data_IF_404286721399
#
_entry.id   IF_404286721399
#
_cell.length_a   1.000
_cell.length_b   1.000
_cell.length_c   1.000
_cell.angle_alpha   90.00
_cell.angle_beta   90.00
_cell.angle_gamma   90.00
#
_symmetry.space_group_name_H-M   'P 1'
#
loop_
_entity.id
_entity.type
_entity.pdbx_description
1 polymer ?
#
# COMPACT_ATOMS: atom_id res chain seq x y z
N UNK A 1 22.18 30.05 6.25
CA UNK A 1 21.23 29.40 5.55
C UNK A 1 22.40 28.13 4.92
N UNK A 2 22.52 27.26 5.23
CA UNK A 2 23.36 26.20 3.96
C UNK A 2 21.99 25.64 3.32
N UNK A 3 22.70 26.23 2.11
CA UNK A 3 22.00 25.47 0.81
C UNK A 3 21.85 24.25 1.00
N UNK A 4 20.40 23.24 1.14
CA UNK A 4 20.40 21.91 0.37
C UNK A 4 21.00 21.45 -0.69
N UNK A 5 22.43 20.95 -0.86
CA UNK A 5 22.91 20.15 -2.34
C UNK A 5 21.93 19.21 -2.11
N UNK A 6 21.19 19.28 -3.34
CA UNK A 6 20.02 18.35 -4.43
C UNK A 6 21.02 17.32 -4.96
N UNK A 7 21.72 17.55 -5.06
CA UNK A 7 22.67 16.31 -5.76
C UNK A 7 23.94 15.69 -5.28
N UNK A 8 23.56 15.46 -3.69
CA UNK A 8 24.09 14.77 -2.62
C UNK A 8 23.58 13.49 -2.68
N UNK A 9 23.94 12.15 -2.58
CA UNK A 9 23.41 10.99 -2.07
C UNK A 9 22.95 11.04 -1.23
N UNK A 10 22.83 11.93 -0.35
CA UNK A 10 22.13 12.18 1.29
C UNK A 10 21.02 12.07 0.98
N UNK A 11 20.13 12.35 -0.22
CA UNK A 11 18.93 12.29 -0.35
C UNK A 11 18.52 11.13 -1.10
N UNK A 12 18.66 10.10 -0.04
CA UNK A 12 17.76 8.68 -0.70
C UNK A 12 16.32 9.03 -0.95
N UNK A 13 15.70 9.45 -2.25
CA UNK A 13 14.42 8.39 -2.69
C UNK A 13 13.41 7.62 -2.15
N UNK A 14 14.60 6.48 -1.82
CA UNK A 14 14.21 5.30 -1.12
C UNK A 14 13.23 5.13 -0.11
N UNK A 15 12.30 4.38 -0.84
CA UNK A 15 11.29 3.83 0.61
C UNK A 15 11.82 2.81 1.35
N UNK A 16 11.83 3.66 2.82
CA UNK A 16 12.33 3.42 3.80
C UNK A 16 13.67 1.92 3.77
N UNK A 17 14.47 3.34 3.27
CA UNK A 17 15.73 1.97 4.05
C UNK A 17 16.07 2.58 5.44
N UNK A 18 15.64 1.81 6.38
CA UNK A 18 16.20 2.07 7.58
C UNK A 18 16.85 0.76 8.39
N UNK A 19 18.01 0.96 8.55
CA UNK A 19 18.95 0.35 8.81
C UNK A 19 18.30 0.49 10.46
N UNK A 20 18.02 -1.28 10.49
CA UNK A 20 17.70 -1.07 12.36
C UNK A 20 16.04 -0.77 12.65
N UNK A 21 15.64 -1.60 11.73
CA UNK A 21 13.58 -1.01 11.84
C UNK A 21 13.19 -2.18 12.59
N UNK A 22 13.88 -3.16 13.61
CA UNK A 22 13.34 -3.61 14.35
C UNK A 22 14.06 -3.65 15.75
N UNK A 23 14.03 -2.58 16.19
CA UNK A 23 14.83 -2.97 17.82
C UNK A 23 13.47 -2.48 18.37
N UNK A 24 13.48 -3.28 19.51
CA UNK A 24 11.94 -3.16 20.22
C UNK A 24 12.58 -1.77 20.95
N UNK A 25 11.70 -0.79 21.21
CA UNK A 25 11.43 0.48 21.85
C UNK A 25 10.55 0.56 23.14
N UNK A 26 10.61 1.27 24.31
CA UNK A 26 9.50 1.63 25.36
C UNK A 26 8.70 2.12 24.59
N UNK A 27 7.34 1.88 25.78
CA UNK A 27 5.84 2.65 25.11
C UNK A 27 5.86 3.66 26.43
N UNK A 28 5.13 4.27 26.43
CA UNK A 28 4.72 5.48 27.52
C UNK A 28 3.54 4.46 28.34
N UNK A 29 3.29 3.11 28.21
CA UNK A 29 2.66 2.29 28.82
C UNK A 29 3.58 1.38 29.81
N UNK A 30 5.12 1.43 29.45
CA UNK A 30 5.71 0.36 30.30
C UNK A 30 5.95 -0.79 29.53
N UNK A 31 5.51 -1.16 28.25
CA UNK A 31 5.49 -1.99 27.72
C UNK A 31 6.62 -1.83 26.44
N UNK A 32 7.05 -2.87 25.36
CA UNK A 32 7.59 -2.94 24.56
C UNK A 32 6.53 -2.97 23.34
N UNK A 33 7.27 -2.10 22.09
CA UNK A 33 6.78 -2.47 20.71
C UNK A 33 8.19 -2.22 19.69
N UNK A 34 7.24 -2.62 18.60
CA UNK A 34 8.32 -2.41 17.47
C UNK A 34 7.78 -2.02 16.41
N UNK A 35 8.52 -0.78 16.03
CA UNK A 35 7.72 0.12 15.04
C UNK A 35 8.51 0.56 13.89
N UNK A 36 8.32 0.62 13.02
CA UNK A 36 8.27 1.05 11.56
C UNK A 36 7.77 3.07 11.13
N UNK A 37 8.79 3.62 11.02
CA UNK A 37 8.15 5.00 10.65
C UNK A 37 7.71 4.98 9.17
N UNK A 38 6.66 6.29 9.01
CA UNK A 38 6.02 6.87 8.41
C UNK A 38 5.83 5.13 6.77
N UNK A 39 5.14 4.15 6.82
CA UNK A 39 5.25 3.21 6.12
C UNK A 39 3.33 4.09 5.58
N UNK A 40 3.65 3.24 4.23
CA UNK A 40 3.00 4.16 3.27
C UNK A 40 1.59 2.78 2.68
N UNK A 41 -0.25 2.65 2.83
CA UNK A 41 0.05 1.07 2.08
C UNK A 41 -1.71 2.04 1.66
N UNK A 42 -1.79 0.82 0.26
CA UNK A 42 -2.50 1.64 -0.82
C UNK A 42 -3.70 0.46 -0.59
N UNK A 43 -5.18 0.79 -0.70
CA UNK A 43 -6.26 -0.30 -0.59
C UNK A 43 -6.79 0.53 -2.05
N UNK A 44 -7.34 -0.74 -3.03
CA UNK A 44 -8.08 -0.30 -4.25
C UNK A 44 -9.26 -0.68 -4.48
N UNK A 45 -9.41 -2.01 -4.35
CA UNK A 45 -10.21 -2.88 -5.04
C UNK A 45 -11.39 -3.49 -3.84
N UNK A 46 -11.14 -2.87 -2.23
CA UNK A 46 -12.07 -3.68 -1.37
C UNK A 46 -13.30 -3.02 -1.52
N UNK A 47 -14.90 -3.62 -1.33
CA UNK A 47 -15.93 -3.16 -1.63
C UNK A 47 -16.29 -3.01 -0.39
N UNK A 48 -16.79 -1.98 0.21
CA UNK A 48 -17.07 -1.73 1.57
C UNK A 48 -19.15 -2.34 1.83
N UNK A 49 -19.57 -2.59 0.84
CA UNK A 49 -20.97 -3.12 1.54
C UNK A 49 -20.66 -4.71 1.05
N UNK A 50 -19.64 -5.51 0.92
CA UNK A 50 -19.11 -6.68 0.67
C UNK A 50 -17.91 -7.08 0.96
N UNK A 51 -17.36 -6.97 2.50
CA UNK A 51 -15.93 -6.68 2.31
C UNK A 51 -15.43 -8.22 2.22
N UNK A 52 -14.08 -8.34 1.67
CA UNK A 52 -13.26 -9.41 1.36
C UNK A 52 -12.96 -9.84 2.95
N UNK A 53 -13.83 -10.93 3.63
CA UNK A 53 -13.05 -11.47 4.33
C UNK A 53 -12.66 -13.02 4.58
N UNK A 54 -12.77 -13.39 2.76
CA UNK A 54 -12.75 -14.92 2.88
C UNK A 54 -11.00 -14.80 2.61
N UNK A 55 -10.59 -14.95 3.81
CA UNK A 55 -9.29 -14.89 4.00
C UNK A 55 -8.57 -16.64 4.95
N UNK A 56 -7.97 -17.19 4.40
CA UNK A 56 -7.56 -18.77 5.11
C UNK A 56 -6.22 -18.47 6.52
N UNK A 57 -6.89 -16.91 7.38
CA UNK A 57 -5.94 -17.01 8.11
C UNK A 57 -6.44 -17.89 9.40
N UNK A 58 -5.69 -18.75 10.51
CA UNK A 58 -6.27 -18.90 11.47
C UNK A 58 -7.26 -18.02 12.45
N UNK A 59 -8.58 -19.02 12.46
CA UNK A 59 -9.25 -18.26 13.21
C UNK A 59 -9.21 -17.46 14.69
N UNK A 60 -8.28 -18.02 15.38
CA UNK A 60 -7.64 -17.07 16.55
C UNK A 60 -7.47 -15.66 16.37
N UNK A 61 -6.48 -15.61 15.28
CA UNK A 61 -5.92 -14.46 14.84
C UNK A 61 -7.03 -13.45 13.96
N UNK A 62 -8.19 -13.78 12.89
CA UNK A 62 -9.18 -13.34 12.39
C UNK A 62 -10.26 -12.89 14.13
N UNK A 63 -10.15 -13.33 15.02
CA UNK A 63 -10.99 -12.95 16.49
C UNK A 63 -10.40 -11.65 16.89
N UNK A 64 -8.61 -12.16 16.96
CA UNK A 64 -8.27 -11.05 17.35
C UNK A 64 -7.85 -9.47 16.97
N UNK A 65 -8.09 -9.59 15.95
CA UNK A 65 -8.00 -8.53 14.71
C UNK A 65 -9.53 -7.57 14.40
N UNK A 66 -10.41 -8.31 14.83
CA UNK A 66 -11.52 -8.12 14.63
C UNK A 66 -12.41 -8.65 13.19
N UNK A 67 -11.88 -9.07 12.07
CA UNK A 67 -11.92 -9.78 11.23
C UNK A 67 -13.18 -11.00 11.40
N UNK A 68 -14.40 -10.10 11.17
CA UNK A 68 -15.18 -10.87 10.96
C UNK A 68 -16.83 -10.02 10.95
N UNK A 69 -17.50 -10.40 10.67
CA UNK A 69 -18.98 -9.34 10.30
C UNK A 69 -19.56 -8.50 11.17
N UNK A 70 -19.91 -9.01 12.65
CA UNK A 70 -20.22 -8.73 13.51
C UNK A 70 -19.54 -7.42 14.03
N UNK A 71 -17.82 -7.69 13.85
CA UNK A 71 -17.03 -6.59 14.51
C UNK A 71 -16.69 -5.64 13.03
N UNK A 72 -16.73 -6.05 11.78
CA UNK A 72 -16.79 -5.05 10.86
C UNK A 72 -17.61 -4.26 10.93
N UNK A 73 -18.82 -4.39 11.08
CA UNK A 73 -20.07 -3.70 10.79
C UNK A 73 -20.80 -2.61 12.07
N UNK A 74 -20.18 -3.54 13.11
CA UNK A 74 -20.07 -2.26 14.51
C UNK A 74 -18.90 -1.40 13.94
N UNK A 75 -17.77 -1.61 14.12
CA UNK A 75 -17.06 -0.51 13.64
C UNK A 75 -17.29 0.12 12.80
N UNK A 76 -17.68 -0.16 11.66
CA UNK A 76 -18.69 0.61 10.41
C UNK A 76 -19.56 1.65 10.91
N UNK A 77 -20.26 1.22 11.75
CA UNK A 77 -21.16 1.98 12.03
C UNK A 77 -21.25 3.04 13.50
N UNK A 78 -20.04 3.17 13.92
CA UNK A 78 -19.31 4.09 14.53
C UNK A 78 -18.18 4.86 14.40
N UNK A 79 -17.74 4.69 12.89
CA UNK A 79 -17.11 5.37 12.32
C UNK A 79 -18.04 6.20 11.15
N UNK A 80 -19.09 6.01 10.87
CA UNK A 80 -19.65 6.58 10.31
C UNK A 80 -21.03 7.32 11.34
N UNK A 81 -20.74 7.29 12.47
CA UNK A 81 -21.45 8.32 13.27
C UNK A 81 -21.49 9.30 13.51
N UNK A 82 -21.77 10.06 13.87
CA UNK A 82 -21.16 11.40 14.85
C UNK A 82 -21.66 11.36 16.04
N UNK A 83 -22.10 10.61 16.78
CA UNK A 83 -22.65 9.92 17.93
C UNK A 83 -21.82 9.43 18.69
N UNK A 84 -21.70 9.51 19.97
CA UNK A 84 -20.69 8.79 20.80
C UNK A 84 -21.23 8.04 21.89
N UNK A 85 -21.07 6.32 21.87
CA UNK A 85 -21.25 5.17 22.58
C UNK A 85 -21.15 6.23 24.32
N UNK A 86 -21.88 5.58 24.95
CA UNK A 86 -22.05 6.00 26.06
C UNK A 86 -20.58 5.45 26.91
N UNK A 87 -19.68 6.39 27.82
CA UNK A 87 -18.40 6.45 28.31
C UNK A 87 -17.17 6.64 26.90
N UNK A 88 -17.05 6.70 25.93
CA UNK A 88 -16.48 7.00 24.85
C UNK A 88 -16.06 8.07 24.70
N UNK A 89 -14.37 8.70 25.26
CA UNK A 89 -14.70 10.23 24.83
C UNK A 89 -14.31 10.95 23.56
N UNK A 90 -14.18 10.19 22.62
CA UNK A 90 -14.26 10.54 20.98
C UNK A 90 -14.32 9.35 19.75
N UNK A 91 -14.77 9.29 19.09
CA UNK A 91 -14.81 8.33 18.33
C UNK A 91 -14.20 9.71 16.68
N UNK A 92 -13.62 8.40 15.83
CA UNK A 92 -13.48 9.55 14.34
C UNK A 92 -14.31 10.39 13.80
N UNK A 93 -16.23 9.63 13.67
CA UNK A 93 -16.94 9.81 13.12
C UNK A 93 -17.55 11.18 13.66
N UNK A 94 -17.01 11.09 15.09
CA UNK A 94 -17.91 12.31 16.46
C UNK A 94 -16.99 13.63 16.03
N UNK A 95 -15.42 13.29 15.37
CA UNK A 95 -14.28 14.51 15.16
C UNK A 95 -14.92 14.69 13.79
N UNK A 96 -15.09 14.21 13.15
CA UNK A 96 -15.33 14.27 11.69
C UNK A 96 -16.54 15.19 11.02
N UNK A 97 -18.10 14.47 12.17
CA UNK A 97 -18.86 15.44 11.51
C UNK A 97 -19.70 16.23 13.16
N UNK A 98 -18.79 16.24 14.16
CA UNK A 98 -19.34 17.30 15.16
C UNK A 98 -18.36 17.68 15.73
N UNK A 99 -17.15 18.29 14.94
CA UNK A 99 -16.12 18.85 15.28
C UNK A 99 -15.89 19.86 16.32
N UNK A 100 -15.53 20.21 17.63
CA UNK A 100 -15.42 21.39 18.29
C UNK A 100 -14.98 22.54 17.48
N UNK A 101 -15.64 23.43 17.84
CA UNK A 101 -15.84 25.01 17.65
C UNK A 101 -16.31 26.11 18.32
N UNK A 102 -15.46 26.31 19.33
CA UNK A 102 -16.38 26.95 20.61
C UNK A 102 -17.74 26.04 21.08
N UNK A 103 -18.69 27.70 20.66
CA UNK A 103 -20.41 27.10 21.74
C UNK A 103 -20.57 25.97 20.29
N UNK A 104 -20.11 25.96 18.87
CA UNK A 104 -20.84 25.32 18.15
C UNK A 104 -19.72 23.72 17.36
N UNK A 105 -20.08 22.97 16.82
CA UNK A 105 -19.88 22.21 15.64
C UNK A 105 -19.91 22.22 14.53
N UNK A 106 -18.74 21.74 13.80
CA UNK A 106 -18.50 21.71 12.10
C UNK A 106 -18.94 20.13 11.53
N UNK A 107 -19.72 20.04 10.75
CA UNK A 107 -19.95 18.69 10.06
C UNK A 107 -18.67 18.88 9.04
N UNK A 108 -17.70 18.45 9.23
CA UNK A 108 -15.93 18.35 8.14
C UNK A 108 -16.22 17.86 6.82
N UNK A 109 -17.19 16.35 7.16
CA UNK A 109 -17.49 16.01 5.85
C UNK A 109 -18.45 16.99 4.96
N UNK A 110 -19.49 17.34 5.20
CA UNK A 110 -20.45 18.33 4.51
C UNK A 110 -20.56 19.37 4.30
N UNK A 111 -19.74 20.28 5.56
CA UNK A 111 -19.16 21.71 5.36
C UNK A 111 -18.10 22.18 5.11
N UNK A 112 -16.83 20.76 4.90
CA UNK A 112 -15.84 21.52 4.14
C UNK A 112 -15.87 20.21 2.87
N UNK A 113 -15.42 18.97 2.81
CA UNK A 113 -15.32 17.94 2.26
C UNK A 113 -16.11 18.11 0.88
N UNK A 114 -17.67 18.07 0.59
CA UNK A 114 -18.50 18.01 0.25
C UNK A 114 -18.88 19.34 -0.47
N UNK A 115 -18.70 20.27 0.14
CA UNK A 115 -18.67 21.82 -0.33
C UNK A 115 -17.63 22.42 -1.03
N UNK A 116 -16.21 21.95 -0.66
CA UNK A 116 -15.09 22.03 -1.64
C UNK A 116 -15.36 21.40 -2.95
N UNK A 117 -15.80 19.88 -3.37
CA UNK A 117 -15.71 19.43 -3.84
C UNK A 117 -16.81 19.60 -5.14
N UNK A 118 -17.76 20.37 -4.14
CA UNK A 118 -19.20 20.74 -5.41
C UNK A 118 -18.62 22.25 -5.96
N UNK A 119 -17.91 23.19 -5.15
CA UNK A 119 -17.57 24.26 -5.69
C UNK A 119 -16.10 24.13 -7.10
N UNK A 120 -15.31 23.29 -6.54
CA UNK A 120 -14.47 22.51 -7.50
C UNK A 120 -14.29 20.85 -6.97
N UNK A 121 -14.63 20.12 -8.71
CA UNK A 121 -14.16 19.11 -8.32
C UNK A 121 -13.13 18.47 -8.10
N UNK A 122 -11.38 19.39 -8.85
CA UNK A 122 -10.48 19.36 -8.78
C UNK A 122 -9.73 20.12 -7.60
N UNK A 123 -11.00 20.35 -6.40
CA UNK A 123 -10.59 21.12 -5.08
C UNK A 123 -9.10 20.01 -4.59
N UNK A 124 -7.84 21.10 -4.19
CA UNK A 124 -7.03 20.40 -3.03
C UNK A 124 -7.10 20.40 -1.76
N UNK A 125 -8.18 20.81 -1.35
CA UNK A 125 -8.67 21.69 -0.30
C UNK A 125 -9.64 20.80 0.74
N UNK A 126 -10.38 19.49 0.07
CA UNK A 126 -11.34 18.88 0.62
C UNK A 126 -10.36 18.11 1.94
N UNK A 127 -10.54 18.69 3.08
CA UNK A 127 -9.42 18.32 4.01
C UNK A 127 -10.21 18.34 5.55
N UNK A 128 -10.36 17.15 6.26
CA UNK A 128 -10.83 17.05 7.54
C UNK A 128 -9.68 16.93 8.51
N UNK A 129 -9.62 17.32 9.96
CA UNK A 129 -8.81 16.85 11.34
C UNK A 129 -9.74 16.24 11.79
N UNK A 130 -9.27 15.05 12.81
CA UNK A 130 -9.33 14.80 14.19
C UNK A 130 -9.14 15.53 15.46
N UNK A 131 -7.58 15.66 14.78
CA UNK A 131 -7.20 16.57 16.09
C UNK A 131 -7.59 18.11 16.34
N UNK A 132 -7.68 18.14 18.02
CA UNK A 132 -8.14 19.17 18.42
C UNK A 132 -7.19 19.58 19.41
N UNK A 133 -5.89 20.72 19.08
CA UNK A 133 -4.67 20.82 19.88
C UNK A 133 -5.46 21.40 21.66
N UNK A 134 -6.01 21.86 21.32
CA UNK A 134 -6.60 22.62 22.96
C UNK A 134 -7.56 21.60 23.76
N UNK A 135 -7.74 20.57 22.95
CA UNK A 135 -8.62 19.07 23.81
C UNK A 135 -7.71 18.28 24.28
N UNK A 136 -7.10 17.94 22.84
CA UNK A 136 -6.32 16.85 22.91
C UNK A 136 -4.80 16.56 23.82
N UNK A 137 -3.83 17.63 23.68
CA UNK A 137 -2.68 18.07 24.54
C UNK A 137 -2.91 17.58 25.98
N UNK A 138 -3.59 17.81 26.77
CA UNK A 138 -3.62 16.57 27.79
C UNK A 138 -4.56 15.52 27.95
N UNK A 139 -5.11 14.77 26.75
CA UNK A 139 -5.63 13.30 26.37
C UNK A 139 -4.51 12.51 26.86
N UNK A 140 -4.76 10.97 27.30
CA UNK A 140 -3.95 10.24 27.54
C UNK A 140 -3.55 9.20 25.88
N UNK A 141 -5.34 9.50 25.57
CA UNK A 141 -5.65 8.82 24.10
C UNK A 141 -5.73 9.84 23.02
N UNK A 142 -5.08 10.64 22.34
CA UNK A 142 -5.56 11.63 21.26
C UNK A 142 -5.48 10.65 19.98
N UNK A 143 -6.80 11.27 19.25
CA UNK A 143 -6.98 10.84 18.01
C UNK A 143 -5.55 10.17 17.03
N UNK A 144 -5.38 8.75 16.75
CA UNK A 144 -4.65 8.28 15.66
C UNK A 144 -4.48 8.85 14.42
N UNK A 145 -5.88 8.61 13.73
CA UNK A 145 -6.08 9.05 12.22
C UNK A 145 -6.22 10.53 12.69
N UNK A 146 -5.02 11.41 12.19
CA UNK A 146 -5.19 12.74 12.56
C UNK A 146 -6.06 13.84 11.61
N UNK A 147 -5.58 13.20 10.03
CA UNK A 147 -6.21 14.34 9.08
C UNK A 147 -6.61 13.05 7.81
N UNK A 148 -7.75 13.27 6.77
CA UNK A 148 -8.41 12.55 5.82
C UNK A 148 -8.34 13.77 4.88
N UNK A 149 -7.94 13.73 3.64
CA UNK A 149 -7.94 14.35 2.59
C UNK A 149 -8.62 13.58 1.41
N UNK A 150 -9.43 14.35 0.38
CA UNK A 150 -10.28 14.02 -0.45
C UNK A 150 -9.53 14.84 -1.69
N UNK A 151 -8.93 13.46 -3.08
CA UNK A 151 -8.98 14.34 -3.97
C UNK A 151 -9.57 13.04 -5.39
N UNK A 152 -9.53 13.70 -6.44
CA UNK A 152 -10.03 12.81 -7.44
C UNK A 152 -9.01 13.11 -8.80
N UNK A 153 -8.71 11.64 -9.42
CA UNK A 153 -8.70 11.62 -10.81
C UNK A 153 -9.03 10.97 -11.28
N UNK A 154 -9.63 11.18 -12.75
CA UNK A 154 -10.67 10.60 -13.93
C UNK A 154 -11.62 9.93 -13.24
N UNK A 155 -12.45 10.71 -12.49
CA UNK A 155 -13.60 10.29 -11.70
C UNK A 155 -13.46 9.70 -10.39
N UNK A 156 -12.52 9.38 -10.28
CA UNK A 156 -12.46 8.17 -9.27
C UNK A 156 -11.68 9.59 -7.76
N UNK A 157 -12.76 8.73 -6.80
CA UNK A 157 -12.49 9.66 -5.63
C UNK A 157 -11.67 9.08 -5.03
N UNK A 158 -10.12 9.80 -4.54
CA UNK A 158 -9.07 8.83 -3.64
C UNK A 158 -9.22 9.70 -2.44
N UNK A 159 -9.09 8.59 -1.10
CA UNK A 159 -8.78 9.04 0.08
C UNK A 159 -7.64 8.95 1.01
N UNK A 160 -7.49 10.18 1.14
CA UNK A 160 -5.83 10.07 1.93
C UNK A 160 -6.19 10.51 3.52
N UNK A 161 -5.43 9.09 4.08
CA UNK A 161 -5.67 9.13 5.48
C UNK A 161 -3.56 9.15 6.40
N UNK A 162 -4.04 10.24 7.10
CA UNK A 162 -2.99 10.29 8.09
C UNK A 162 -3.12 9.78 9.75
N UNK A 163 -2.14 8.85 9.81
CA UNK A 163 -2.16 7.97 11.22
C UNK A 163 -0.88 8.23 11.95
N UNK A 164 -1.00 9.01 12.91
CA UNK A 164 0.12 9.80 13.83
C UNK A 164 0.77 8.40 14.49
N UNK A 165 -0.13 7.14 15.00
CA UNK A 165 0.66 5.89 15.44
C UNK A 165 -0.52 4.95 15.30
N UNK A 166 0.13 3.83 14.97
CA UNK A 166 -1.10 2.81 13.98
C UNK A 166 -0.60 1.73 14.73
N UNK A 167 -1.23 1.25 15.63
CA UNK A 167 -1.14 -0.68 16.22
C UNK A 167 -1.84 -0.87 14.76
N UNK A 168 -0.65 -1.65 14.17
CA UNK A 168 -0.61 -2.09 12.70
C UNK A 168 -0.99 -3.36 12.42
N UNK A 169 -1.43 -4.18 13.70
CA UNK A 169 -1.93 -5.56 14.13
C UNK A 169 -3.12 -5.53 14.56
N UNK A 170 -3.48 -4.52 15.11
CA UNK A 170 -5.02 -4.97 15.70
C UNK A 170 -6.07 -3.62 15.30
N UNK A 171 -5.36 -2.48 15.44
CA UNK A 171 -6.14 -1.61 14.96
C UNK A 171 -6.54 -1.27 13.26
N UNK A 172 -5.40 -1.31 12.74
CA UNK A 172 -5.04 -1.17 11.18
C UNK A 172 -5.91 -1.43 10.38
N UNK A 173 -6.39 -2.75 10.15
CA UNK A 173 -7.13 -3.30 9.54
C UNK A 173 -9.12 -2.93 9.83
N UNK A 174 -9.27 -2.64 10.94
CA UNK A 174 -10.69 -2.21 11.53
C UNK A 174 -10.58 -0.91 10.89
N UNK A 175 -9.61 -0.04 11.20
CA UNK A 175 -9.72 1.72 10.54
C UNK A 175 -9.76 1.59 8.84
N UNK A 176 -9.20 0.30 7.94
CA UNK A 176 -9.03 0.96 7.03
C UNK A 176 -10.94 0.22 6.24
N UNK A 177 -11.65 -0.32 6.76
CA UNK A 177 -12.81 -1.08 6.77
C UNK A 177 -13.52 0.52 6.87
N UNK A 178 -13.28 1.45 8.46
CA UNK A 178 -14.12 2.22 8.30
C UNK A 178 -13.81 3.15 7.13
N UNK A 179 -12.28 3.80 7.14
CA UNK A 179 -11.65 4.58 6.14
C UNK A 179 -12.64 4.83 5.20
N UNK A 180 -12.75 3.00 4.24
CA UNK A 180 -12.85 2.83 2.90
C UNK A 180 -14.93 2.91 2.96
N UNK A 181 -15.61 2.63 4.21
CA UNK A 181 -17.01 2.94 4.08
C UNK A 181 -17.33 4.66 4.14
N UNK A 182 -16.71 5.35 4.85
CA UNK A 182 -16.70 6.92 4.87
C UNK A 182 -16.36 6.96 3.66
N UNK A 183 -15.35 6.59 2.72
CA UNK A 183 -15.06 6.91 1.01
C UNK A 183 -16.17 7.02 0.33
N UNK A 184 -16.80 5.65 0.24
CA UNK A 184 -17.75 5.43 -0.58
C UNK A 184 -18.82 6.47 0.06
N UNK A 185 -19.50 6.72 1.36
CA UNK A 185 -20.44 7.88 1.50
C UNK A 185 -19.92 8.60 0.73
N UNK A 186 -18.80 9.47 1.02
CA UNK A 186 -18.81 10.55 0.05
C UNK A 186 -18.28 10.68 -0.88
N UNK A 187 -18.06 9.71 -2.23
CA UNK A 187 -17.84 9.02 -3.01
C UNK A 187 -19.56 9.25 -3.56
N UNK A 188 -20.12 8.63 -3.14
CA UNK A 188 -21.57 8.65 -3.40
C UNK A 188 -22.05 9.82 -3.40
N UNK A 189 -22.32 11.01 -2.73
CA UNK A 189 -22.70 12.14 -2.19
C UNK A 189 -22.25 13.40 -3.25
N UNK A 190 -20.86 12.97 -3.13
CA UNK A 190 -19.88 13.89 -5.02
C UNK A 190 -21.00 13.47 -5.59
N UNK A 191 -21.37 12.13 -6.18
CA UNK A 191 -21.39 11.87 -8.10
C UNK A 191 -20.03 11.16 -7.89
N UNK A 192 -18.92 10.84 -7.96
CA UNK A 192 -17.71 10.13 -8.04
C UNK A 192 -17.59 8.69 -7.85
N UNK A 193 -16.92 7.76 -8.69
CA UNK A 193 -16.25 6.46 -8.06
C UNK A 193 -15.22 6.19 -7.18
N UNK A 194 -15.73 5.16 -6.72
CA UNK A 194 -14.31 4.88 -5.28
C UNK A 194 -12.87 4.81 -6.30
N UNK A 195 -11.85 5.36 -5.70
CA UNK A 195 -11.03 5.57 -6.39
C UNK A 195 -9.95 4.89 -5.08
N UNK A 196 -8.90 4.95 -5.01
CA UNK A 196 -7.79 4.16 -4.06
C UNK A 196 -8.04 5.01 -2.55
N UNK A 197 -8.13 3.84 -1.27
CA UNK A 197 -7.65 4.89 0.09
C UNK A 197 -6.69 4.41 -0.09
N UNK A 198 -5.89 5.10 0.07
CA UNK A 198 -4.14 5.69 1.19
C UNK A 198 -4.21 5.87 2.62
N UNK A 199 -3.57 5.34 3.47
CA UNK A 199 -3.11 5.18 4.51
C UNK A 199 -1.80 5.94 4.45
N UNK A 200 -1.37 6.82 5.86
CA UNK A 200 0.32 7.04 5.51
C UNK A 200 0.17 6.88 6.90
N UNK A 201 0.49 5.66 7.54
CA UNK A 201 0.56 5.29 8.95
C UNK A 201 2.73 6.03 9.51
N UNK A 202 2.11 7.13 10.24
CA UNK A 202 3.81 7.86 10.65
C UNK A 202 4.70 6.91 11.77
N UNK A 203 3.91 6.11 12.98
CA UNK A 203 4.42 4.97 13.61
C UNK A 203 3.34 3.84 13.95
N UNK A 204 4.03 2.87 13.02
CA UNK A 204 3.59 1.89 12.77
C UNK A 204 3.77 1.01 13.40
N UNK A 205 2.88 -0.03 14.36
CA UNK A 205 3.77 -0.63 15.81
C UNK A 205 2.87 -1.77 16.08
N UNK A 206 3.57 -2.51 16.26
CA UNK A 206 3.13 -3.96 16.80
C UNK A 206 3.73 -4.15 18.43
N UNK A 207 2.66 -4.04 19.53
CA UNK A 207 2.97 -4.17 21.10
C UNK A 207 3.39 -5.53 21.20
N UNK A 208 4.29 -5.70 22.13
CA UNK A 208 4.66 -7.02 22.42
C UNK A 208 4.00 -8.22 22.75
N UNK A 209 3.00 -8.10 23.55
CA UNK A 209 2.04 -8.59 23.57
C UNK A 209 1.42 -9.68 22.43
N UNK A 210 0.99 -8.73 20.80
CA UNK A 210 0.99 -9.51 20.23
C UNK A 210 2.15 -10.14 19.14
N UNK A 211 3.45 -9.82 19.68
CA UNK A 211 4.23 -10.34 18.33
C UNK A 211 4.04 -12.00 18.21
N UNK A 212 4.06 -12.77 18.74
CA UNK A 212 3.71 -14.38 18.44
C UNK A 212 2.98 -14.72 17.41
N UNK A 213 1.82 -13.70 17.65
CA UNK A 213 0.70 -13.84 16.82
C UNK A 213 0.88 -13.50 15.61
N UNK A 214 1.33 -11.93 15.70
CA UNK A 214 2.35 -10.75 14.25
C UNK A 214 3.55 -12.30 13.13
N UNK A 215 4.19 -13.08 14.16
CA UNK A 215 4.68 -13.55 13.71
C UNK A 215 4.50 -15.48 13.25
N UNK A 216 3.10 -15.82 13.67
CA UNK A 216 2.19 -16.96 13.44
C UNK A 216 1.62 -16.13 11.76
N UNK A 217 0.76 -15.39 11.96
CA UNK A 217 0.15 -14.51 10.72
C UNK A 217 1.07 -14.76 9.70
N UNK A 218 2.64 -13.70 9.65
CA UNK A 218 3.84 -13.71 8.80
C UNK A 218 3.78 -14.99 8.22
N UNK A 219 4.08 -16.19 8.81
CA UNK A 219 4.31 -17.66 8.66
C UNK A 219 3.26 -18.25 7.39
N UNK A 220 2.36 -18.04 8.15
CA UNK A 220 1.38 -18.48 7.07
C UNK A 220 0.84 -18.06 6.21
N UNK A 221 0.80 -16.26 5.89
CA UNK A 221 0.35 -15.48 4.84
C UNK A 221 1.86 -15.26 3.44
N UNK A 222 3.03 -15.71 4.37
CA UNK A 222 3.83 -15.06 3.35
C UNK A 222 5.09 -16.46 3.32
N UNK A 223 5.79 -16.66 4.55
CA UNK A 223 6.95 -17.45 4.22
C UNK A 223 6.39 -18.98 4.34
N UNK A 224 5.42 -19.61 4.69
CA UNK A 224 5.34 -20.87 4.88
C UNK A 224 4.35 -21.28 3.33
N UNK A 225 3.81 -20.16 2.50
CA UNK A 225 2.97 -20.22 1.65
C UNK A 225 3.74 -20.30 0.28
N UNK A 226 3.11 -21.78 -0.36
CA UNK A 226 3.92 -21.44 -1.95
C UNK A 226 2.77 -20.57 -2.62
N UNK A 227 4.27 -19.76 -3.45
CA UNK A 227 3.65 -18.45 -4.30
C UNK A 227 2.63 -19.14 -5.49
N UNK A 228 1.79 -18.59 -5.11
CA UNK A 228 1.00 -18.48 -6.48
C UNK A 228 1.48 -18.72 -7.78
N UNK A 229 0.83 -19.62 -8.47
CA UNK A 229 1.79 -20.03 -9.64
C UNK A 229 1.02 -19.46 -11.10
N UNK A 230 -0.57 -19.29 -10.41
CA UNK A 230 -1.58 -18.43 -11.55
C UNK A 230 -1.01 -17.03 -11.45
N UNK A 231 -1.16 -16.48 -12.90
CA UNK A 231 -1.51 -15.10 -12.91
C UNK A 231 -2.72 -14.21 -12.52
N UNK A 232 -3.38 -13.86 -11.46
CA UNK A 232 -4.67 -13.02 -11.35
C UNK A 232 -4.50 -11.43 -11.79
N UNK A 233 -5.14 -11.23 -13.11
CA UNK A 233 -4.93 -9.74 -13.65
C UNK A 233 -5.21 -8.43 -12.16
N UNK A 234 -6.69 -8.79 -11.39
CA UNK A 234 -6.93 -8.23 -10.81
C UNK A 234 -6.27 -8.31 -9.56
N UNK A 235 -5.95 -9.25 -9.16
CA UNK A 235 -4.99 -9.37 -7.93
C UNK A 235 -3.02 -8.98 -8.44
N UNK A 236 -2.94 -9.52 -9.01
CA UNK A 236 -1.53 -9.45 -9.80
C UNK A 236 -1.24 -8.70 -10.28
N UNK A 237 -1.91 -7.61 -10.94
CA UNK A 237 -1.97 -6.50 -12.18
C UNK A 237 -0.50 -5.54 -11.46
N UNK A 238 -0.10 -5.07 -11.61
CA UNK A 238 0.86 -3.69 -11.25
C UNK A 238 -0.20 -2.28 -11.76
N UNK A 239 -0.12 -1.54 -10.95
CA UNK A 239 -1.30 -0.50 -11.41
C UNK A 239 -0.31 0.59 -12.22
N UNK A 240 1.27 0.63 -12.31
CA UNK A 240 1.50 1.58 -12.69
C UNK A 240 1.99 1.41 -14.12
N UNK A 241 1.93 -0.40 -14.71
CA UNK A 241 1.46 -0.97 -15.94
C UNK A 241 2.41 -2.11 -16.08
N UNK A 242 2.60 -2.94 -17.04
CA UNK A 242 3.26 -4.08 -17.71
C UNK A 242 4.56 -3.54 -18.70
N UNK A 243 4.88 -4.70 -18.06
CA UNK A 243 5.95 -4.60 -19.87
C UNK A 243 5.93 -5.89 -20.83
N UNK A 244 6.57 -5.32 -21.85
CA UNK A 244 5.96 -7.04 -23.21
C UNK A 244 7.92 -6.33 -23.85
N UNK A 245 8.33 -7.66 -23.78
CA UNK A 245 9.95 -7.71 -24.32
C UNK A 245 9.95 -8.05 -25.50
N UNK A 246 10.97 -7.37 -26.41
CA UNK A 246 11.48 -7.98 -27.65
C UNK A 246 12.59 -8.26 -27.56
N UNK A 247 13.33 -9.10 -28.28
CA UNK A 247 14.95 -9.29 -29.39
C UNK A 247 15.37 -9.01 -30.72
N UNK A 248 13.84 -8.18 -30.96
CA UNK A 248 13.92 -7.77 -32.41
C UNK A 248 15.19 -7.07 -32.66
N UNK A 249 15.92 -6.97 -33.71
CA UNK A 249 17.25 -6.46 -34.06
C UNK A 249 18.57 -7.03 -33.42
N UNK A 250 18.22 -8.05 -32.93
CA UNK A 250 19.46 -8.43 -31.57
C UNK A 250 19.87 -7.35 -30.85
N UNK A 251 18.72 -6.70 -30.20
CA UNK A 251 18.38 -6.08 -29.51
C UNK A 251 17.57 -5.93 -28.15
N UNK A 252 17.33 -5.82 -26.99
CA UNK A 252 16.69 -6.22 -25.97
C UNK A 252 15.78 -4.47 -26.03
N UNK A 253 14.44 -4.59 -26.49
CA UNK A 253 13.49 -3.55 -25.98
C UNK A 253 12.81 -3.87 -24.59
N UNK A 254 12.69 -3.26 -24.13
CA UNK A 254 11.20 -3.27 -23.30
C UNK A 254 10.40 -2.19 -23.62
N UNK A 255 9.44 -2.65 -23.94
CA UNK A 255 8.26 -1.90 -23.70
C UNK A 255 7.24 -1.77 -22.38
N UNK A 256 7.50 -0.59 -22.20
CA UNK A 256 6.59 -0.27 -20.98
C UNK A 256 4.95 0.34 -21.23
N UNK A 257 3.92 -0.49 -20.49
CA UNK A 257 2.63 0.26 -21.38
C UNK A 257 1.81 0.34 -20.35
N UNK A 258 0.67 0.83 -19.89
CA UNK A 258 -0.02 1.41 -19.22
C UNK A 258 -0.91 -0.31 -18.67
N UNK A 259 -1.71 -0.33 -18.06
CA UNK A 259 -2.40 -1.51 -17.56
C UNK A 259 -3.43 -2.27 -18.73
N UNK A 260 -3.82 -0.72 -19.45
CA UNK A 260 -4.80 -1.39 -20.65
C UNK A 260 -4.06 -1.73 -21.60
N UNK A 261 -2.72 -1.54 -21.74
CA UNK A 261 -2.00 -2.05 -22.92
C UNK A 261 -1.69 -0.64 -23.77
N UNK A 262 -1.57 0.78 -23.84
CA UNK A 262 -1.86 1.93 -24.01
C UNK A 262 0.00 1.83 -23.90
N UNK A 263 0.63 2.57 -25.04
CA UNK A 263 2.15 2.47 -25.08
C UNK A 263 2.61 3.81 -24.21
N UNK A 264 3.75 3.99 -23.02
CA UNK A 264 4.17 4.63 -22.29
C UNK A 264 5.38 5.02 -22.70
N UNK A 265 6.83 4.22 -22.60
CA UNK A 265 7.73 4.52 -22.88
C UNK A 265 8.71 3.05 -23.08
N UNK A 266 9.96 3.41 -24.29
CA UNK A 266 10.50 1.96 -24.42
C UNK A 266 11.95 1.96 -23.98
N UNK A 267 12.23 1.13 -23.65
CA UNK A 267 13.86 1.00 -22.63
C UNK A 267 14.88 -0.12 -23.76
N UNK A 268 15.46 0.27 -24.42
CA UNK A 268 16.65 -0.63 -24.81
C UNK A 268 18.10 -0.45 -24.84
N UNK A 269 18.78 -1.59 -24.81
CA UNK A 269 19.86 -2.21 -24.31
C UNK A 269 20.28 -3.05 -25.56
N UNK A 270 21.85 -3.66 -24.92
CA UNK A 270 22.25 -4.46 -25.58
C UNK A 270 22.62 -5.51 -24.49
N UNK A 271 22.64 -5.36 -23.44
CA UNK A 271 22.56 -6.09 -22.34
C UNK A 271 21.35 -6.19 -21.76
N UNK A 272 20.41 -7.42 -20.55
CA UNK A 272 19.71 -7.97 -19.76
C UNK A 272 19.92 -6.53 -19.01
N UNK A 273 21.03 -6.83 -18.20
CA UNK A 273 21.60 -5.91 -17.03
C UNK A 273 21.36 -4.70 -16.88
N UNK A 274 21.67 -3.60 -18.39
CA UNK A 274 21.43 -2.43 -18.70
C UNK A 274 20.20 -2.23 -18.62
N UNK A 275 19.03 -3.11 -19.53
CA UNK A 275 17.91 -2.78 -19.16
C UNK A 275 16.98 -2.86 -18.12
N UNK A 276 17.46 -3.93 -17.53
CA UNK A 276 16.89 -4.25 -15.97
C UNK A 276 17.45 -2.66 -15.42
N UNK A 277 18.59 -2.22 -15.11
CA UNK A 277 19.33 -0.89 -14.09
C UNK A 277 18.16 0.27 -14.64
N UNK A 278 18.14 0.11 -16.16
CA UNK A 278 17.37 1.32 -16.16
C UNK A 278 15.56 1.61 -15.90
N UNK A 279 15.20 0.31 -15.74
CA UNK A 279 13.98 0.13 -15.47
C UNK A 279 13.69 0.64 -13.94
N UNK A 280 14.84 0.49 -13.16
CA UNK A 280 14.45 -0.12 -11.64
C UNK A 280 15.58 1.63 -11.02
N UNK A 281 16.14 2.31 -12.13
CA UNK A 281 16.63 3.31 -11.50
C UNK A 281 15.17 4.17 -12.08
N UNK A 282 14.48 4.23 -12.98
CA UNK A 282 12.66 5.09 -13.32
C UNK A 282 11.92 4.57 -11.96
N UNK A 283 11.99 3.54 -11.61
CA UNK A 283 11.29 3.09 -10.72
C UNK A 283 9.48 3.08 -11.49
N UNK A 284 9.47 2.32 -12.24
CA UNK A 284 8.44 2.07 -12.99
C UNK A 284 7.77 1.09 -12.71
N UNK A 285 7.66 0.28 -11.53
CA UNK A 285 6.91 -0.83 -11.54
C UNK A 285 6.70 -0.56 -9.61
N UNK A 286 5.93 -0.38 -9.05
CA UNK A 286 5.50 -0.27 -7.91
C UNK A 286 5.35 -1.77 -6.85
N UNK A 287 5.82 -3.14 -7.77
CA UNK A 287 5.64 -4.81 -7.26
C UNK A 287 7.20 -5.08 -7.54
N UNK A 288 7.73 -5.53 -6.16
CA UNK A 288 8.91 -6.28 -6.03
C UNK A 288 9.22 -7.46 -6.91
N UNK A 289 7.94 -8.58 -6.81
CA UNK A 289 7.56 -9.59 -7.62
C UNK A 289 7.57 -9.42 -8.93
N UNK A 290 6.87 -8.39 -9.39
CA UNK A 290 7.19 -7.88 -11.00
C UNK A 290 8.21 -7.25 -11.79
N UNK A 291 9.44 -6.78 -10.75
CA UNK A 291 11.11 -6.33 -10.67
C UNK A 291 11.37 -7.35 -11.14
N UNK A 292 11.46 -8.42 -10.30
CA UNK A 292 12.01 -9.80 -10.23
C UNK A 292 12.17 -10.59 -11.57
N UNK A 293 10.63 -10.82 -12.00
CA UNK A 293 9.60 -11.47 -13.16
C UNK A 293 10.53 -10.82 -14.27
N UNK A 294 10.36 -9.29 -14.45
CA UNK A 294 11.21 -8.76 -15.91
C UNK A 294 12.62 -8.84 -15.84
N UNK A 295 13.00 -8.88 -14.94
CA UNK A 295 14.49 -9.43 -14.61
C UNK A 295 14.96 -11.16 -15.04
N UNK A 296 13.95 -11.51 -14.80
CA UNK A 296 13.98 -13.27 -15.19
C UNK A 296 14.00 -12.98 -16.71
N UNK A 297 12.66 -12.53 -17.62
CA UNK A 297 12.64 -12.27 -18.59
C UNK A 297 13.62 -11.80 -19.45
N UNK A 298 13.90 -10.63 -19.00
CA UNK A 298 15.34 -9.80 -19.69
C UNK A 298 16.21 -10.57 -19.62
N UNK A 299 16.38 -11.40 -18.80
CA UNK A 299 17.69 -12.51 -18.45
C UNK A 299 17.28 -13.34 -20.12
N UNK A 300 16.34 -14.06 -19.60
CA UNK A 300 16.26 -15.47 -21.16
C UNK A 300 16.52 -14.06 -22.15
N UNK A 301 15.85 -12.98 -22.56
CA UNK A 301 16.18 -12.53 -23.56
C UNK A 301 17.07 -11.96 -24.32
N UNK A 302 18.20 -11.96 -22.94
CA UNK A 302 19.64 -11.91 -23.65
C UNK A 302 20.42 -13.34 -23.71
N UNK A 303 20.21 -14.31 -23.02
CA UNK A 303 20.76 -15.54 -23.56
C UNK A 303 20.25 -16.05 -24.68
N UNK A 304 18.78 -15.82 -25.60
CA UNK A 304 18.13 -15.84 -26.07
C UNK A 304 19.22 -15.31 -27.11
N UNK A 305 19.07 -14.40 -27.49
CA UNK A 305 20.47 -13.19 -28.36
C UNK A 305 21.88 -14.01 -28.62
N UNK A 306 22.23 -14.19 -27.11
CA UNK A 306 23.27 -14.91 -27.60
C UNK A 306 23.77 -15.92 -28.02
N UNK A 307 22.19 -16.83 -28.02
CA UNK A 307 22.33 -18.48 -28.24
C UNK A 307 22.00 -18.16 -30.19
N UNK A 308 21.23 -17.46 -30.71
CA UNK A 308 20.82 -17.51 -31.41
C UNK A 308 19.69 -18.36 -31.94
N UNK A 309 18.63 -18.51 -30.61
CA UNK A 309 17.59 -19.19 -30.55
C UNK A 309 15.96 -18.29 -30.63
N UNK A 310 14.50 -18.64 -30.49
CA UNK A 310 13.80 -17.78 -30.48
C UNK A 310 13.40 -17.16 -28.84
N UNK A 311 13.12 -16.22 -28.41
CA UNK A 311 12.68 -15.84 -27.18
C UNK A 311 11.13 -15.45 -27.87
N UNK A 312 10.13 -16.07 -26.28
CA UNK A 312 8.77 -15.76 -26.14
C UNK A 312 8.72 -15.55 -25.15
N UNK A 313 7.89 -14.18 -24.46
CA UNK A 313 8.13 -14.06 -23.21
C UNK A 313 6.81 -15.10 -22.65
N UNK A 314 7.40 -15.43 -21.17
CA UNK A 314 7.03 -16.22 -20.71
C UNK A 314 6.32 -17.92 -21.37
N UNK A 315 7.37 -18.07 -22.08
CA UNK A 315 7.74 -19.25 -22.49
C UNK A 315 8.97 -19.99 -22.09
N UNK A 316 9.35 -21.22 -21.75
CA UNK A 316 10.52 -21.59 -21.75
C UNK A 316 11.36 -21.51 -22.65
N UNK A 317 12.67 -21.21 -23.02
CA UNK A 317 13.53 -20.96 -23.99
C UNK A 317 13.72 -22.39 -24.86
N UNK A 318 13.59 -22.20 -26.09
CA UNK A 318 13.38 -23.26 -27.05
C UNK A 318 15.09 -24.32 -26.80
N UNK A 319 16.19 -25.01 -25.43
CA UNK A 319 17.29 -25.64 -25.64
C UNK A 319 17.06 -26.70 -26.41
N UNK A 320 17.82 -26.96 -27.20
CA UNK A 320 17.96 -28.16 -27.53
C UNK A 320 18.94 -29.24 -26.79
N UNK A 321 18.16 -30.15 -25.81
CA UNK A 321 19.17 -30.67 -24.50
C UNK A 321 19.99 -31.64 -24.93
N UNK A 322 21.58 -31.57 -25.46
CA UNK A 322 22.60 -32.52 -25.26
C UNK A 322 22.14 -33.69 -24.36
N UNK A 323 21.87 -35.02 -24.49
CA UNK A 323 22.36 -35.89 -23.16
C UNK A 323 23.60 -36.21 -22.98
N UNK A 324 24.15 -35.49 -21.66
CA UNK A 324 25.42 -35.60 -21.49
C UNK A 324 26.54 -34.92 -20.55
N UNK A 325 25.76 -33.97 -19.82
CA UNK A 325 26.29 -33.09 -19.48
C UNK A 325 25.89 -33.44 -17.49
N UNK A 326 27.10 -33.96 -16.99
CA UNK A 326 26.66 -33.74 -15.46
C UNK A 326 26.80 -32.76 -15.17
N UNK A 327 25.97 -32.26 -14.37
CA UNK A 327 25.68 -30.62 -13.54
C UNK A 327 25.99 -31.06 -12.39
N UNK A 328 27.55 -30.40 -12.23
CA UNK A 328 27.76 -29.80 -10.60
C UNK A 328 28.53 -28.26 -10.88
N UNK A 329 26.92 -27.48 -10.82
CA UNK A 329 27.32 -25.85 -10.97
C UNK A 329 27.05 -25.20 -9.96
N UNK A 330 27.62 -25.71 -8.36
CA UNK A 330 27.29 -24.67 -7.12
C UNK A 330 28.93 -24.28 -7.07
N UNK A 331 29.40 -23.14 -7.24
CA UNK A 331 30.73 -22.76 -6.71
C UNK A 331 30.39 -22.65 -4.69
N UNK A 332 31.34 -23.46 -4.59
CA UNK A 332 30.91 -23.70 -3.36
C UNK A 332 32.57 -23.07 -2.02
N UNK A 333 32.78 -22.09 -3.15
CA UNK A 333 33.63 -21.30 -2.94
C UNK A 333 33.37 -19.44 -2.48
N UNK A 334 32.34 -18.71 -2.02
CA UNK A 334 32.13 -17.72 -1.53
C UNK A 334 32.24 -17.49 -0.59
#
# INVERSE_FOLDING_TARGET
SMPLDISSPIFTWSSQNCPGCFFAKGTQYGTQQRELIGVTWVIENEDPDHPNMNVDWPEGLRQTIGLNDGSINHYRSIFLSSDLPEGVKYTYGSRLMKYPNGDKTINQIEEIILKELKDSIDTRRAVATTLIPSIDKDSKEPPCITQIQVLQTNKKMHLLATVRSHDIFKAAIPNAFGLRALQQKIAKEAGLEMGSLQITSQSAHIYEAEWEDAKKLSQCVIWEREPASSFDPELHGDQRGMFVISTKDQKITAYFKTPSGDDLLNISGTTAKEVAKKIAQLELVSRQDHLIDIGMELQKAGIAISQGIAYTQDQPLPFTMHKGMETNNVCIEC
#
